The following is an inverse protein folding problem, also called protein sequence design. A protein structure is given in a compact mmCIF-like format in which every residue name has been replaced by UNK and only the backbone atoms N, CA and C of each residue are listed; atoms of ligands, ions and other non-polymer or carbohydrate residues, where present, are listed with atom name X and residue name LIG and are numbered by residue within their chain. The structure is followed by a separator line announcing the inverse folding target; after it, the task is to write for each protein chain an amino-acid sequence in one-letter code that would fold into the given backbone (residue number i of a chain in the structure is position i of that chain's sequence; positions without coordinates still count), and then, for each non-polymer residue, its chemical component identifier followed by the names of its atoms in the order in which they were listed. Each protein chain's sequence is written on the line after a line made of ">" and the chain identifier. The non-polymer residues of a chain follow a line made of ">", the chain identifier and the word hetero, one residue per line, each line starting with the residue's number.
data_IF_281678743184
#
_entry.id   IF_281678743184
#
_cell.length_a   1.000
_cell.length_b   1.000
_cell.length_c   1.000
_cell.angle_alpha   90.00
_cell.angle_beta   90.00
_cell.angle_gamma   90.00
#
_symmetry.space_group_name_H-M   'P 1'
#
loop_
_entity.id
_entity.type
_entity.pdbx_description
1 polymer ?
#
# COMPACT_ATOMS: atom_id res chain seq x y z
N UNK A 1 32.89 5.96 -33.82
CA UNK A 1 32.60 6.26 -32.19
C UNK A 1 32.82 5.17 -31.77
N UNK A 2 33.83 5.35 -30.31
CA UNK A 2 33.07 3.73 -29.57
C UNK A 2 32.16 2.98 -29.77
N UNK A 3 31.51 4.07 -28.83
CA UNK A 3 30.10 3.51 -28.91
C UNK A 3 29.44 2.67 -29.69
N UNK A 4 29.62 3.14 -31.19
CA UNK A 4 29.04 2.26 -32.06
C UNK A 4 29.27 1.07 -32.35
N UNK A 5 30.25 0.36 -31.65
CA UNK A 5 30.78 -0.82 -32.08
C UNK A 5 30.28 -1.63 -30.78
N UNK A 6 29.72 -0.77 -29.93
CA UNK A 6 28.92 -1.77 -28.89
C UNK A 6 27.43 -1.74 -28.77
N UNK A 7 27.01 -0.32 -29.50
CA UNK A 7 25.30 0.13 -29.81
C UNK A 7 24.92 0.02 -30.76
N UNK A 8 23.67 -0.93 -30.91
CA UNK A 8 23.13 -1.02 -32.66
C UNK A 8 22.01 -0.12 -32.77
N UNK A 9 21.55 0.49 -31.77
CA UNK A 9 20.75 1.62 -32.38
C UNK A 9 21.96 2.84 -32.77
N UNK A 10 23.18 3.15 -31.47
CA UNK A 10 23.45 4.36 -31.95
C UNK A 10 24.32 4.21 -33.67
N UNK A 11 24.70 2.67 -34.01
CA UNK A 11 25.58 2.30 -35.31
C UNK A 11 24.43 2.75 -36.64
N UNK A 12 22.80 2.25 -36.32
CA UNK A 12 22.11 2.43 -37.04
C UNK A 12 21.63 3.60 -37.20
N UNK A 13 21.40 4.38 -36.07
CA UNK A 13 21.34 6.33 -35.50
C UNK A 13 22.44 6.83 -36.96
N UNK A 14 24.02 6.48 -36.75
CA UNK A 14 24.82 7.09 -37.23
C UNK A 14 24.80 5.97 -39.07
N UNK A 15 24.41 5.10 -39.64
CA UNK A 15 24.14 4.63 -40.60
C UNK A 15 23.24 5.80 -41.33
N UNK A 16 21.95 5.86 -40.77
CA UNK A 16 20.67 6.30 -41.08
C UNK A 16 21.30 8.33 -41.67
N UNK A 17 21.95 8.99 -40.67
CA UNK A 17 22.11 10.01 -40.98
C UNK A 17 23.79 10.15 -41.94
N UNK A 18 24.06 8.98 -42.24
CA UNK A 18 25.21 8.85 -43.75
C UNK A 18 24.50 8.98 -44.71
N UNK A 19 23.05 8.49 -45.01
CA UNK A 19 22.34 8.09 -46.13
C UNK A 19 22.16 9.38 -46.54
N UNK A 20 21.38 10.00 -45.58
CA UNK A 20 20.99 11.46 -45.81
C UNK A 20 22.14 12.61 -45.93
N UNK A 21 22.90 12.96 -45.27
CA UNK A 21 24.20 13.76 -45.29
C UNK A 21 25.45 13.03 -45.23
N UNK A 22 26.06 12.99 -46.74
CA UNK A 22 27.36 12.81 -46.89
C UNK A 22 29.16 13.11 -46.70
N UNK A 23 28.29 14.34 -46.16
CA UNK A 23 29.67 15.62 -45.84
C UNK A 23 30.12 15.01 -44.64
N UNK A 24 31.31 14.74 -44.37
CA UNK A 24 32.31 14.33 -43.44
C UNK A 24 32.20 15.24 -42.09
N UNK A 25 32.27 17.02 -42.16
CA UNK A 25 32.69 17.77 -41.71
C UNK A 25 31.14 17.94 -40.69
N UNK A 26 29.87 17.35 -40.87
CA UNK A 26 28.79 17.81 -40.18
C UNK A 26 28.94 17.34 -38.36
N UNK A 27 28.98 18.23 -37.49
CA UNK A 27 28.74 17.50 -36.00
C UNK A 27 27.44 16.91 -36.18
N UNK A 28 27.06 15.75 -35.88
CA UNK A 28 25.99 14.79 -35.80
C UNK A 28 25.73 14.86 -34.75
N UNK A 29 24.36 15.15 -34.39
CA UNK A 29 23.43 15.23 -33.27
C UNK A 29 22.62 13.73 -33.10
N UNK A 30 22.89 13.10 -32.18
CA UNK A 30 22.31 12.02 -31.45
C UNK A 30 21.01 12.25 -30.61
N UNK A 31 19.72 12.54 -30.23
CA UNK A 31 19.08 12.50 -28.87
C UNK A 31 18.89 11.24 -28.97
N UNK A 32 18.88 11.20 -27.90
CA UNK A 32 18.50 9.90 -27.25
C UNK A 32 17.41 10.37 -25.79
N UNK A 33 16.28 10.80 -26.54
CA UNK A 33 15.32 11.01 -25.26
C UNK A 33 14.80 9.63 -24.23
N UNK A 34 14.51 10.35 -23.07
CA UNK A 34 13.74 8.95 -22.19
C UNK A 34 14.67 7.95 -21.64
N UNK A 35 16.15 8.24 -22.27
CA UNK A 35 17.21 6.92 -21.61
C UNK A 35 17.38 6.80 -19.99
N UNK A 36 17.24 5.30 -19.71
CA UNK A 36 16.88 4.77 -18.44
C UNK A 36 17.57 5.25 -17.33
N UNK A 37 17.16 5.88 -16.68
CA UNK A 37 18.58 6.85 -15.68
C UNK A 37 18.93 8.17 -15.61
N UNK A 38 18.55 8.34 -16.86
CA UNK A 38 19.27 10.15 -17.65
C UNK A 38 20.47 9.63 -17.52
N UNK A 39 21.43 10.74 -17.23
CA UNK A 39 22.27 11.62 -17.78
C UNK A 39 22.91 9.98 -16.74
N UNK A 40 23.25 9.71 -15.81
CA UNK A 40 23.43 8.71 -15.14
C UNK A 40 23.86 7.31 -15.64
N UNK A 41 23.07 6.82 -16.25
CA UNK A 41 22.45 5.96 -16.82
C UNK A 41 23.40 5.85 -18.02
N UNK A 42 23.61 6.93 -19.03
CA UNK A 42 24.01 7.05 -20.17
C UNK A 42 25.56 7.04 -19.88
N UNK A 43 26.07 7.59 -18.79
CA UNK A 43 27.46 7.61 -18.22
C UNK A 43 27.87 6.13 -18.25
N UNK A 44 27.31 5.48 -17.24
CA UNK A 44 27.62 3.68 -17.28
C UNK A 44 27.63 2.94 -18.37
N UNK A 45 26.53 3.36 -19.32
CA UNK A 45 26.95 2.70 -20.47
C UNK A 45 28.23 3.16 -21.27
N UNK A 46 28.31 4.37 -21.38
CA UNK A 46 29.33 5.03 -21.98
C UNK A 46 30.57 4.42 -21.23
N UNK A 47 30.46 4.22 -19.99
CA UNK A 47 31.94 4.36 -19.49
C UNK A 47 32.34 2.92 -20.01
N UNK A 48 31.65 1.74 -19.77
CA UNK A 48 31.86 0.59 -20.38
C UNK A 48 31.60 0.10 -21.71
N UNK A 49 31.66 1.25 -22.81
CA UNK A 49 32.28 1.38 -23.94
C UNK A 49 33.43 1.79 -24.33
N UNK A 50 34.14 3.20 -23.34
CA UNK A 50 35.11 3.48 -23.59
C UNK A 50 36.53 2.63 -22.98
N UNK A 51 35.42 1.70 -21.92
CA UNK A 51 36.78 1.26 -21.15
C UNK A 51 36.93 -0.50 -21.86
N UNK A 52 36.92 -0.75 -22.62
CA UNK A 52 37.16 -1.81 -23.44
C UNK A 52 36.11 -3.04 -22.93
N UNK A 53 34.61 -2.60 -22.91
CA UNK A 53 33.68 -3.68 -22.08
C UNK A 53 34.21 -4.21 -20.67
N UNK A 54 35.20 -3.68 -19.90
CA UNK A 54 35.27 -3.76 -18.61
C UNK A 54 34.12 -2.30 -17.79
N UNK A 55 33.43 -3.10 -16.55
CA UNK A 55 32.58 -2.80 -15.91
C UNK A 55 32.29 -3.25 -14.84
N UNK A 56 32.31 -2.94 -12.78
CA UNK A 56 32.14 -3.85 -12.61
C UNK A 56 30.52 -3.75 -12.17
N UNK A 57 30.18 -4.87 -12.55
CA UNK A 57 28.17 -4.95 -12.41
C UNK A 57 28.55 -5.75 -10.94
N UNK A 58 27.33 -4.65 -10.28
CA UNK A 58 27.13 -4.80 -8.85
C UNK A 58 25.42 -4.90 -8.93
N UNK A 59 24.55 -5.08 -6.95
CA UNK A 59 23.35 -4.85 -7.07
C UNK A 59 22.57 -3.54 -7.38
N UNK A 60 23.01 -2.82 -6.72
CA UNK A 60 23.51 -1.31 -7.06
C UNK A 60 23.20 -0.74 -8.07
N UNK A 61 23.91 -1.17 -9.25
CA UNK A 61 23.97 -0.59 -10.65
C UNK A 61 23.65 -1.43 -11.61
N UNK A 62 23.30 -3.14 -11.45
CA UNK A 62 22.65 -4.01 -12.55
C UNK A 62 21.63 -3.24 -13.21
N UNK A 63 20.57 -3.18 -12.19
CA UNK A 63 19.51 -2.57 -12.80
C UNK A 63 19.48 -1.76 -13.98
N UNK A 64 19.88 -0.54 -13.67
CA UNK A 64 20.77 0.63 -14.05
C UNK A 64 21.07 0.24 -16.07
N UNK A 65 22.33 -0.84 -15.57
CA UNK A 65 22.86 -1.77 -16.78
C UNK A 65 22.07 -2.10 -17.81
N UNK A 66 21.29 -3.26 -17.13
CA UNK A 66 20.63 -3.99 -17.53
C UNK A 66 19.72 -3.20 -18.81
N UNK A 67 18.70 -2.05 -17.87
CA UNK A 67 17.59 -1.11 -18.85
C UNK A 67 18.30 -0.26 -19.88
N UNK A 68 19.72 0.25 -19.57
CA UNK A 68 20.65 0.96 -20.60
C UNK A 68 21.17 0.35 -21.60
N UNK A 69 21.52 -1.07 -21.09
CA UNK A 69 22.30 -2.26 -22.55
C UNK A 69 20.49 -2.39 -23.37
N UNK A 70 19.92 -2.51 -22.80
CA UNK A 70 18.76 -2.91 -23.15
C UNK A 70 18.20 -1.45 -24.41
N UNK A 71 17.84 -0.44 -23.77
CA UNK A 71 18.17 0.76 -24.82
C UNK A 71 18.72 1.06 -25.67
N UNK A 72 19.67 0.93 -25.48
CA UNK A 72 20.95 1.11 -26.82
C UNK A 72 21.22 0.21 -27.69
N UNK A 73 20.54 -1.24 -27.30
CA UNK A 73 20.65 -2.25 -28.07
C UNK A 73 21.80 -3.62 -28.19
N UNK A 74 22.77 -3.30 -27.17
CA UNK A 74 24.04 -3.37 -26.60
C UNK A 74 23.97 -5.06 -26.27
N UNK A 75 23.67 -6.14 -27.74
CA UNK A 75 23.60 -7.88 -27.77
C UNK A 75 24.84 -8.16 -27.91
N UNK A 76 24.78 -9.30 -28.32
CA UNK A 76 25.72 -10.19 -28.97
C UNK A 76 25.79 -10.38 -29.80
N UNK A 77 24.83 -9.46 -30.98
CA UNK A 77 24.69 -9.04 -32.17
C UNK A 77 25.97 -8.69 -32.63
N UNK A 78 26.21 -7.20 -31.61
CA UNK A 78 26.88 -6.37 -32.21
C UNK A 78 28.53 -6.56 -31.34
N UNK A 79 28.53 -7.25 -30.63
CA UNK A 79 29.73 -7.04 -29.85
C UNK A 79 30.19 -8.33 -28.81
N UNK A 80 31.11 -9.31 -29.12
CA UNK A 80 31.01 -10.27 -27.80
C UNK A 80 31.12 -9.73 -26.27
N UNK A 81 30.37 -11.04 -25.75
CA UNK A 81 30.32 -10.25 -24.44
C UNK A 81 30.00 -8.69 -23.92
N UNK A 82 29.06 -8.54 -24.56
CA UNK A 82 28.49 -7.07 -24.64
C UNK A 82 27.47 -7.04 -23.49
N UNK A 83 27.52 -5.60 -22.93
CA UNK A 83 26.79 -5.20 -21.87
C UNK A 83 25.57 -5.99 -21.37
N UNK A 84 24.71 -6.20 -22.24
CA UNK A 84 23.34 -7.15 -22.16
C UNK A 84 23.51 -8.43 -21.23
N UNK A 85 24.55 -8.98 -22.37
CA UNK A 85 24.76 -10.60 -22.28
C UNK A 85 24.95 -10.89 -20.24
N UNK A 86 25.95 -10.04 -20.52
CA UNK A 86 26.95 -9.37 -18.87
C UNK A 86 26.00 -9.70 -17.67
N UNK A 87 24.88 -8.48 -17.98
CA UNK A 87 24.30 -8.11 -17.07
C UNK A 87 23.53 -9.43 -16.76
N UNK A 88 22.71 -9.90 -18.04
CA UNK A 88 21.63 -11.09 -17.89
C UNK A 88 22.32 -12.19 -16.81
N UNK A 89 23.80 -12.70 -17.38
CA UNK A 89 24.42 -13.57 -16.18
C UNK A 89 24.82 -13.45 -15.21
N UNK A 90 24.66 -12.21 -14.70
CA UNK A 90 24.63 -11.67 -13.43
C UNK A 90 23.69 -11.73 -12.47
N UNK A 91 22.34 -11.40 -13.85
CA UNK A 91 20.81 -12.08 -12.65
C UNK A 91 20.39 -13.23 -12.73
N UNK A 92 20.95 -13.61 -13.42
CA UNK A 92 20.84 -15.76 -13.29
C UNK A 92 21.59 -15.83 -11.86
N UNK A 93 22.37 -14.97 -11.59
CA UNK A 93 22.87 -15.70 -10.11
C UNK A 93 21.40 -14.80 -9.11
N UNK A 94 20.60 -14.30 -9.52
CA UNK A 94 19.77 -13.52 -8.23
C UNK A 94 19.13 -14.94 -6.92
N UNK A 95 19.48 -15.73 -7.16
CA UNK A 95 19.14 -16.88 -6.00
C UNK A 95 20.40 -16.69 -4.95
N UNK A 96 21.93 -16.67 -5.14
CA UNK A 96 22.32 -16.30 -4.41
C UNK A 96 23.06 -14.93 -4.10
N UNK A 97 21.84 -14.00 -4.09
CA UNK A 97 21.89 -12.83 -4.06
C UNK A 97 21.74 -12.79 -2.14
N UNK A 98 22.46 -11.37 -1.62
CA UNK A 98 21.67 -11.45 -0.16
C UNK A 98 20.15 -10.79 -0.23
N UNK A 99 19.52 -11.26 1.07
CA UNK A 99 18.10 -9.78 0.77
C UNK A 99 18.31 -8.67 1.00
N UNK A 100 19.55 -8.35 1.33
CA UNK A 100 19.99 -6.37 1.27
C UNK A 100 20.42 -6.10 -0.77
N UNK A 101 20.67 -7.08 -0.86
CA UNK A 101 21.62 -7.15 -2.50
C UNK A 101 19.98 -6.95 -3.26
N UNK A 102 19.22 -7.58 -2.83
CA UNK A 102 17.35 -7.73 -3.61
C UNK A 102 17.16 -6.48 -3.57
N UNK A 103 17.09 -5.73 -1.84
CA UNK A 103 15.71 -4.66 -1.90
C UNK A 103 16.73 -3.60 -2.70
N UNK A 104 18.26 -3.29 -2.31
CA UNK A 104 19.22 -2.69 -3.44
C UNK A 104 19.04 -2.10 -4.70
N UNK A 105 18.73 -3.16 -5.23
CA UNK A 105 18.67 -3.84 -6.55
C UNK A 105 16.81 -3.19 -7.21
N UNK A 106 15.95 -3.03 -6.36
CA UNK A 106 14.78 -2.63 -6.26
C UNK A 106 14.63 -1.59 -6.47
N UNK A 107 15.56 -0.88 -5.58
CA UNK A 107 15.15 0.77 -4.98
C UNK A 107 16.14 1.26 -6.16
N UNK A 108 17.27 0.68 -6.86
CA UNK A 108 17.83 0.87 -7.98
C UNK A 108 16.78 1.36 -8.98
N UNK A 109 15.57 0.75 -8.83
CA UNK A 109 15.18 0.59 -9.95
C UNK A 109 14.08 1.94 -10.03
N UNK A 110 13.73 2.36 -8.91
CA UNK A 110 12.64 3.25 -9.14
C UNK A 110 12.92 4.94 -9.98
N UNK A 111 13.86 4.93 -10.33
CA UNK A 111 14.24 6.29 -11.21
C UNK A 111 13.90 5.79 -12.84
N UNK A 112 13.96 4.75 -13.33
CA UNK A 112 13.39 4.35 -14.14
C UNK A 112 12.76 2.86 -13.82
N UNK A 113 11.38 3.08 -13.47
CA UNK A 113 10.47 1.61 -13.48
C UNK A 113 9.26 1.20 -13.96
N UNK A 114 9.59 2.43 -15.14
CA UNK A 114 8.66 1.92 -16.37
C UNK A 114 9.29 1.10 -17.21
N UNK A 115 10.65 1.50 -17.66
CA UNK A 115 11.46 0.46 -18.46
C UNK A 115 11.86 -0.78 -17.61
N UNK A 116 11.91 -0.50 -16.79
CA UNK A 116 12.62 -1.93 -15.50
C UNK A 116 10.96 -2.98 -15.75
N UNK A 117 9.72 -2.45 -15.44
CA UNK A 117 9.20 -3.33 -15.69
C UNK A 117 8.89 -3.93 -17.15
N UNK A 118 8.34 -3.24 -18.13
CA UNK A 118 8.30 -3.33 -19.65
C UNK A 118 10.08 -4.66 -20.07
N UNK A 119 10.67 -4.03 -19.43
CA UNK A 119 12.08 -5.52 -19.39
C UNK A 119 11.57 -6.61 -18.84
N UNK A 120 11.15 -6.78 -17.93
CA UNK A 120 10.58 -7.77 -17.28
C UNK A 120 11.74 -7.56 -16.06
N UNK A 121 12.44 -7.32 -16.09
CA UNK A 121 14.04 -6.95 -14.62
C UNK A 121 12.66 -6.80 -13.41
N UNK A 122 12.14 -5.86 -13.10
CA UNK A 122 11.26 -5.59 -12.16
C UNK A 122 10.68 -7.18 -11.51
N UNK A 123 9.84 -7.59 -12.45
CA UNK A 123 9.26 -8.88 -11.63
C UNK A 123 10.06 -10.36 -11.39
N UNK A 124 11.62 -10.17 -12.40
CA UNK A 124 12.28 -11.09 -11.73
C UNK A 124 12.90 -10.92 -10.11
N UNK A 125 13.16 -9.64 -9.99
CA UNK A 125 13.77 -9.69 -8.78
C UNK A 125 12.06 -9.23 -7.71
N UNK A 126 10.90 -8.90 -7.81
CA UNK A 126 10.23 -9.34 -7.05
C UNK A 126 9.80 -10.84 -6.91
N UNK A 127 9.95 -11.86 -7.89
CA UNK A 127 9.94 -13.22 -7.75
C UNK A 127 11.01 -13.95 -6.66
N UNK A 128 12.39 -13.26 -6.97
CA UNK A 128 13.33 -13.48 -6.22
C UNK A 128 13.34 -13.20 -4.78
N UNK A 129 12.76 -11.88 -4.16
CA UNK A 129 12.47 -11.16 -2.91
C UNK A 129 11.24 -12.10 -2.35
N UNK A 130 10.72 -12.72 -3.31
CA UNK A 130 9.52 -13.45 -2.75
C UNK A 130 9.20 -14.72 -2.52
N UNK A 131 10.60 -15.27 -3.47
CA UNK A 131 10.59 -16.46 -2.96
C UNK A 131 11.77 -16.84 -1.79
N UNK A 132 12.38 -15.34 -1.09
CA UNK A 132 13.18 -15.35 0.19
C UNK A 132 12.32 -15.66 1.11
N UNK A 133 11.44 -14.91 0.72
CA UNK A 133 10.54 -14.68 2.12
C UNK A 133 9.47 -15.96 2.80
N UNK A 134 9.57 -16.54 1.40
CA UNK A 134 8.62 -18.11 1.65
C UNK A 134 9.55 -18.96 2.16
N UNK A 135 10.69 -19.02 1.35
CA UNK A 135 11.66 -20.01 1.95
C UNK A 135 12.30 -20.16 3.55
N UNK A 136 12.45 -18.56 4.19
CA UNK A 136 12.27 -18.21 5.67
C UNK A 136 11.08 -18.14 6.76
N UNK A 137 9.73 -18.50 6.28
CA UNK A 137 8.67 -18.40 6.67
C UNK A 137 8.84 -19.86 7.02
N UNK A 138 9.00 -20.75 5.93
CA UNK A 138 8.79 -22.23 6.22
C UNK A 138 9.91 -22.87 7.64
N UNK A 139 11.20 -22.23 7.39
CA UNK A 139 12.24 -21.99 8.51
C UNK A 139 11.75 -21.91 10.08
N UNK A 140 10.70 -21.05 10.20
CA UNK A 140 10.38 -20.59 11.29
C UNK A 140 9.22 -21.43 12.00
N UNK A 141 8.22 -22.18 11.18
CA UNK A 141 7.48 -23.13 11.27
C UNK A 141 8.43 -24.08 11.55
N UNK A 142 9.10 -24.71 10.98
CA UNK A 142 9.85 -26.08 11.41
C UNK A 142 10.85 -25.95 12.41
N UNK A 143 10.85 -24.80 13.52
CA UNK A 143 11.63 -24.73 14.79
C UNK A 143 10.50 -24.51 16.01
N UNK A 144 9.44 -24.48 15.82
CA UNK A 144 8.21 -24.32 16.46
C UNK A 144 7.83 -25.98 16.71
N UNK A 145 8.34 -27.29 16.05
CA UNK A 145 7.94 -28.24 16.15
C UNK A 145 9.51 -29.06 16.85
N UNK A 146 10.10 -28.73 17.52
CA UNK A 146 10.99 -29.39 18.61
C UNK A 146 9.97 -29.58 20.01
N UNK A 147 9.01 -31.05 20.08
CA UNK A 147 9.07 -31.39 21.46
C UNK A 147 10.03 -32.03 22.38
N UNK A 148 10.09 -31.55 23.70
CA UNK A 148 10.45 -32.17 25.12
C UNK A 148 10.14 -31.31 26.38
N UNK A 149 10.36 -31.93 27.53
CA UNK A 149 8.87 -32.40 28.51
C UNK A 149 9.38 -31.77 29.89
N UNK A 150 8.01 -31.79 30.60
CA UNK A 150 7.92 -31.12 31.64
C UNK A 150 8.55 -30.33 32.80
N UNK A 151 7.87 -29.37 33.00
CA UNK A 151 7.22 -28.69 34.19
C UNK A 151 6.18 -27.67 34.37
N UNK A 152 4.87 -27.82 35.28
CA UNK A 152 3.76 -27.59 34.87
C UNK A 152 3.92 -26.06 35.75
N UNK A 153 4.00 -24.91 34.74
CA UNK A 153 3.48 -23.93 35.43
C UNK A 153 2.09 -23.10 34.82
N UNK A 154 1.06 -23.62 35.59
CA UNK A 154 -0.24 -22.75 35.35
C UNK A 154 -0.25 -21.44 35.45
N UNK A 155 -1.22 -20.47 34.44
CA UNK A 155 -1.38 -19.61 34.45
C UNK A 155 -0.80 -18.24 33.10
N UNK A 156 -1.80 -18.91 31.99
CA UNK A 156 -1.53 -17.29 30.92
C UNK A 156 -3.32 -17.69 30.56
N UNK A 157 -4.08 -16.62 30.69
CA UNK A 157 -5.36 -16.63 30.35
C UNK A 157 -5.51 -17.06 28.61
N UNK A 158 -6.69 -17.78 28.32
CA UNK A 158 -7.12 -17.66 26.97
C UNK A 158 -8.28 -16.44 27.22
N UNK A 159 -7.68 -14.84 27.05
CA UNK A 159 -8.19 -14.24 26.07
C UNK A 159 -7.65 -14.09 24.85
N UNK A 160 -8.70 -14.00 23.55
CA UNK A 160 -8.26 -13.94 22.38
C UNK A 160 -8.34 -12.50 21.56
N UNK A 161 -6.78 -12.37 21.96
CA UNK A 161 -5.66 -11.30 21.34
C UNK A 161 -5.61 -11.99 20.10
N UNK A 162 -5.88 -11.35 18.93
CA UNK A 162 -4.69 -12.24 17.60
C UNK A 162 -3.86 -11.22 18.25
N UNK A 163 -2.55 -12.13 18.17
CA UNK A 163 -1.04 -11.93 18.77
C UNK A 163 -0.71 -10.96 17.09
N UNK A 164 -0.53 -10.27 16.85
CA UNK A 164 0.12 -9.75 15.61
C UNK A 164 0.96 -9.62 15.68
N UNK A 165 1.94 -11.09 15.38
CA UNK A 165 3.31 -11.12 15.50
C UNK A 165 3.75 -10.18 13.61
N UNK A 166 4.53 -9.36 13.88
CA UNK A 166 5.29 -8.37 12.97
C UNK A 166 6.28 -9.52 12.35
N UNK A 167 5.91 -9.84 10.76
CA UNK A 167 7.23 -10.42 9.95
C UNK A 167 8.32 -9.95 9.96
N UNK A 168 9.47 -10.33 10.01
CA UNK A 168 11.09 -9.85 10.21
C UNK A 168 11.12 -8.86 8.93
N UNK A 169 10.14 -9.14 7.38
CA UNK A 169 10.51 -8.31 6.46
C UNK A 169 9.44 -6.77 6.09
N UNK A 170 8.76 -6.87 7.27
CA UNK A 170 7.75 -6.00 7.22
C UNK A 170 7.99 -4.28 7.00
N UNK A 171 9.27 -4.20 7.98
CA UNK A 171 10.12 -3.13 8.35
C UNK A 171 10.90 -2.60 6.77
N UNK A 172 11.71 -3.83 6.43
CA UNK A 172 12.94 -3.71 5.50
C UNK A 172 12.01 -3.40 4.12
N UNK A 173 10.65 -3.51 3.43
CA UNK A 173 9.84 -3.43 2.50
C UNK A 173 8.66 -1.95 2.44
N UNK A 174 8.64 -1.13 3.61
CA UNK A 174 8.68 0.09 4.03
C UNK A 174 9.52 1.02 3.05
N UNK A 175 10.62 0.59 2.35
CA UNK A 175 11.58 1.73 2.23
C UNK A 175 10.83 2.08 0.71
N UNK A 176 10.40 0.58 0.12
CA UNK A 176 9.97 0.45 -1.34
C UNK A 176 9.05 1.15 -2.02
N UNK A 177 9.05 2.02 -2.99
CA UNK A 177 7.92 2.63 -3.63
C UNK A 177 6.73 2.21 -3.64
N UNK A 178 5.02 2.53 -3.44
CA UNK A 178 4.36 2.29 -3.54
C UNK A 178 4.11 1.14 -4.68
N UNK A 179 4.79 1.81 -5.94
CA UNK A 179 4.23 0.83 -7.29
C UNK A 179 5.19 -0.42 -6.91
N UNK A 180 6.37 -0.91 -6.54
CA UNK A 180 7.01 -1.99 -5.90
C UNK A 180 6.03 -2.54 -5.07
N UNK A 181 5.43 -2.05 -4.20
CA UNK A 181 4.57 -2.98 -3.48
C UNK A 181 3.16 -3.45 -3.86
N UNK A 182 2.69 -2.25 -4.88
CA UNK A 182 1.49 -3.27 -5.74
C UNK A 182 1.50 -4.29 -6.02
N UNK A 183 2.40 -3.98 -7.22
CA UNK A 183 3.27 -5.18 -8.05
C UNK A 183 3.24 -6.75 -7.37
N UNK A 184 4.21 -6.37 -6.22
CA UNK A 184 4.68 -7.19 -5.24
C UNK A 184 3.04 -8.02 -4.66
N UNK A 185 2.46 -7.41 -4.11
CA UNK A 185 1.21 -7.25 -3.70
C UNK A 185 0.30 -8.31 -4.48
N UNK A 186 0.34 -8.17 -5.98
CA UNK A 186 -0.14 -9.24 -7.18
C UNK A 186 0.33 -10.41 -7.02
N UNK A 187 1.42 -10.37 -6.75
CA UNK A 187 2.35 -11.74 -7.28
C UNK A 187 2.88 -12.41 -5.98
N UNK A 188 2.51 -11.88 -4.30
CA UNK A 188 2.11 -12.16 -3.41
C UNK A 188 1.70 -14.10 -3.38
N UNK A 189 0.11 -14.03 -3.71
CA UNK A 189 -0.16 -15.17 -3.69
C UNK A 189 -0.05 -16.35 -4.57
N UNK A 190 0.58 -16.06 -5.71
CA UNK A 190 1.45 -16.86 -6.47
C UNK A 190 2.23 -17.62 -5.90
N UNK A 191 3.17 -17.15 -4.29
CA UNK A 191 3.94 -18.03 -3.90
C UNK A 191 3.69 -18.17 -2.50
N UNK A 192 2.37 -18.42 -2.32
CA UNK A 192 1.34 -18.99 -1.01
C UNK A 192 1.55 -17.93 0.24
N UNK A 193 1.98 -16.78 0.01
CA UNK A 193 1.79 -15.66 1.30
C UNK A 193 0.15 -15.88 1.61
N UNK A 194 -0.26 -15.86 2.61
CA UNK A 194 -1.60 -16.20 2.94
C UNK A 194 -1.86 -14.50 2.82
N UNK A 195 -3.31 -14.35 2.39
CA UNK A 195 -3.80 -12.94 2.27
C UNK A 195 -4.00 -12.18 3.82
N UNK A 196 -4.11 -13.10 5.08
CA UNK A 196 -3.81 -12.28 6.09
C UNK A 196 -2.32 -11.70 6.63
N UNK A 197 -1.75 -12.39 5.87
CA UNK A 197 -0.24 -11.51 6.32
C UNK A 197 0.05 -10.67 5.37
N UNK A 198 -0.58 -10.47 4.16
CA UNK A 198 -0.51 -9.47 2.84
C UNK A 198 -1.36 -8.23 3.56
N UNK A 199 -2.49 -8.59 3.91
CA UNK A 199 -3.31 -7.77 4.68
C UNK A 199 -2.46 -6.51 6.07
N UNK A 200 -2.41 -7.96 6.61
CA UNK A 200 -1.30 -6.91 8.05
C UNK A 200 -0.22 -6.27 7.15
N UNK A 201 0.57 -6.54 6.26
CA UNK A 201 1.83 -6.12 5.55
C UNK A 201 1.26 -4.64 5.40
N UNK A 202 0.15 -4.62 4.78
CA UNK A 202 -0.41 -3.66 3.87
C UNK A 202 -0.66 -2.39 4.35
N UNK A 203 -1.44 -2.71 5.89
CA UNK A 203 -1.80 -1.98 6.83
C UNK A 203 -1.02 -1.53 7.65
N UNK A 204 0.57 -2.15 7.69
CA UNK A 204 1.86 -1.47 7.86
C UNK A 204 2.47 -0.98 7.51
N UNK A 205 2.71 -0.65 6.03
CA UNK A 205 2.95 -0.03 4.80
C UNK A 205 2.75 1.31 5.18
N UNK A 206 1.17 0.81 5.11
CA UNK A 206 0.27 2.87 5.07
C UNK A 206 0.03 3.62 6.36
N UNK A 207 0.26 2.60 7.55
CA UNK A 207 0.61 3.23 8.81
C UNK A 207 2.39 3.95 8.58
N UNK A 208 3.14 3.40 8.27
CA UNK A 208 4.51 4.01 8.18
C UNK A 208 4.68 5.04 7.14
N UNK A 209 3.53 5.46 5.91
CA UNK A 209 3.48 5.94 5.05
C UNK A 209 2.50 7.61 5.70
N UNK A 210 1.71 7.06 6.23
CA UNK A 210 1.11 8.08 7.48
C UNK A 210 2.29 8.75 8.34
N UNK A 211 3.24 7.87 8.99
CA UNK A 211 3.93 8.63 9.91
C UNK A 211 5.27 9.11 8.88
N UNK A 212 5.67 8.71 8.20
CA UNK A 212 6.91 9.71 7.09
C UNK A 212 6.20 10.76 6.84
N UNK A 213 4.79 11.19 6.47
CA UNK A 213 3.86 12.26 6.17
C UNK A 213 3.90 13.29 7.20
N UNK A 214 3.74 12.91 8.34
CA UNK A 214 3.78 13.66 9.29
C UNK A 214 4.63 14.27 10.19
N UNK A 215 6.04 13.42 10.02
CA UNK A 215 7.37 14.00 10.09
C UNK A 215 7.67 15.24 8.91
N UNK A 216 7.72 15.02 7.86
CA UNK A 216 8.17 15.72 6.83
C UNK A 216 7.55 17.10 6.49
N UNK A 217 6.39 17.63 7.29
CA UNK A 217 6.27 18.80 7.60
C UNK A 217 5.61 19.70 5.83
N UNK A 218 5.73 18.27 5.14
CA UNK A 218 5.03 19.26 3.80
C UNK A 218 3.43 18.65 4.09
N UNK A 219 2.29 19.89 3.79
CA UNK A 219 1.05 19.97 3.48
C UNK A 219 0.42 19.16 2.22
N UNK A 220 1.27 18.35 1.61
CA UNK A 220 0.81 17.29 0.62
C UNK A 220 0.09 16.49 0.91
N UNK A 221 -1.85 16.62 0.47
CA UNK A 221 -2.26 15.58 1.16
C UNK A 221 -1.80 14.26 0.45
N UNK A 222 -2.26 13.20 1.09
CA UNK A 222 -2.28 11.82 0.29
C UNK A 222 -1.93 11.45 -0.90
N UNK A 223 -0.86 11.01 -1.70
CA UNK A 223 -0.37 10.86 -2.99
C UNK A 223 -1.87 9.70 -3.54
N UNK A 224 -2.32 10.37 -4.30
CA UNK A 224 -3.23 8.99 -5.06
C UNK A 224 -2.61 7.71 -5.55
N UNK A 225 -1.10 7.61 -5.33
CA UNK A 225 -0.27 6.77 -5.38
C UNK A 225 -0.70 5.44 -4.57
N UNK A 226 -1.08 5.38 -3.65
CA UNK A 226 -1.21 4.68 -2.18
C UNK A 226 -2.49 4.29 -2.24
N UNK A 227 -3.78 4.73 -3.28
CA UNK A 227 -4.94 3.74 -3.43
C UNK A 227 -5.29 2.70 -3.57
N UNK A 228 -4.21 2.23 -4.96
CA UNK A 228 -4.53 0.98 -5.05
C UNK A 228 -3.87 -0.02 -3.99
N UNK A 229 -2.91 0.04 -3.35
CA UNK A 229 -2.63 -0.13 -1.64
C UNK A 229 -3.95 -0.23 -0.86
N UNK A 230 -4.53 0.67 -0.59
CA UNK A 230 -5.76 0.87 -0.04
C UNK A 230 -6.92 0.11 -0.05
N UNK A 231 -6.98 -0.01 -1.48
CA UNK A 231 -8.23 -1.13 -2.21
C UNK A 231 -7.92 -2.34 -1.82
N UNK A 232 -6.34 -2.53 -2.12
CA UNK A 232 -6.35 -4.06 -1.72
C UNK A 232 -5.74 -4.89 -0.28
N UNK A 233 -5.82 -3.51 0.76
CA UNK A 233 -6.08 -4.05 2.33
C UNK A 233 -7.88 -4.46 2.58
N UNK A 234 -8.57 -3.14 1.38
CA UNK A 234 -9.95 -3.05 2.03
C UNK A 234 -10.68 -4.95 1.89
N UNK A 235 -10.45 -4.79 0.06
CA UNK A 235 -10.53 -6.52 -0.17
C UNK A 235 -9.99 -8.00 0.64
N UNK A 236 -8.90 -7.79 1.15
CA UNK A 236 -8.10 -8.07 2.06
C UNK A 236 -8.57 -8.46 3.26
N UNK A 237 -9.57 -7.28 4.32
CA UNK A 237 -10.16 -7.13 5.20
C UNK A 237 -11.22 -7.70 4.90
N UNK A 238 -12.20 -7.69 4.00
CA UNK A 238 -13.32 -8.33 3.75
C UNK A 238 -13.16 -9.70 3.40
N UNK A 239 -12.40 -10.23 2.75
CA UNK A 239 -11.99 -12.08 2.23
C UNK A 239 -12.14 -12.43 3.68
N UNK A 240 -11.09 -11.91 4.67
CA UNK A 240 -11.03 -12.12 6.18
C UNK A 240 -11.89 -12.45 6.81
N UNK A 241 -13.13 -11.39 6.86
CA UNK A 241 -14.18 -11.44 7.64
C UNK A 241 -15.00 -12.65 7.95
N UNK A 242 -14.78 -13.63 6.95
CA UNK A 242 -15.10 -15.14 7.38
C UNK A 242 -14.15 -15.97 7.88
N UNK A 243 -13.36 -16.02 7.80
CA UNK A 243 -11.89 -15.96 9.07
C UNK A 243 -11.81 -16.21 10.12
N UNK A 244 -11.72 -14.97 10.40
CA UNK A 244 -11.16 -14.02 11.86
C UNK A 244 -12.16 -13.10 12.03
N UNK A 245 -12.64 -13.63 13.14
CA UNK A 245 -13.48 -13.07 14.33
C UNK A 245 -13.10 -11.47 14.18
N UNK A 246 -12.71 -10.25 13.51
CA UNK A 246 -12.45 -8.92 14.10
C UNK A 246 -12.93 -7.96 15.15
N UNK A 247 -12.45 -7.31 15.58
CA UNK A 247 -13.05 -6.27 16.54
C UNK A 247 -13.31 -5.13 15.51
N UNK A 248 -14.56 -4.41 15.87
CA UNK A 248 -15.39 -3.03 15.29
C UNK A 248 -13.87 -2.44 15.25
N UNK A 249 -13.68 -2.33 16.84
CA UNK A 249 -12.60 -1.34 16.88
C UNK A 249 -11.43 -1.45 16.07
N UNK A 250 -10.66 -2.18 15.65
CA UNK A 250 -10.02 -2.53 14.54
C UNK A 250 -10.52 -2.14 13.31
N UNK A 251 -11.90 -2.78 12.78
CA UNK A 251 -12.14 -2.59 11.57
C UNK A 251 -12.21 -0.50 11.44
N UNK A 252 -12.95 -0.12 12.71
CA UNK A 252 -12.43 1.53 12.27
C UNK A 252 -11.23 2.31 12.36
N UNK A 253 -10.20 1.51 13.30
CA UNK A 253 -8.96 1.52 13.06
C UNK A 253 -8.35 1.69 11.63
N UNK A 254 -8.69 0.49 11.24
CA UNK A 254 -8.14 0.17 9.30
C UNK A 254 -8.81 1.33 8.61
N UNK A 255 -10.13 1.49 8.90
CA UNK A 255 -11.22 2.34 8.16
C UNK A 255 -9.81 3.63 8.47
N UNK A 256 -10.01 4.28 9.74
CA UNK A 256 -8.85 5.37 10.05
C UNK A 256 -7.96 5.44 8.55
N UNK A 257 -7.29 4.56 8.54
CA UNK A 257 -5.51 4.82 7.62
C UNK A 257 -5.82 4.77 6.39
N UNK A 258 -6.88 3.63 5.96
CA UNK A 258 -7.02 3.32 4.36
C UNK A 258 -7.64 4.80 4.00
N UNK A 259 -8.80 5.22 4.55
CA UNK A 259 -9.58 6.83 3.79
C UNK A 259 -8.75 8.09 4.20
N UNK A 260 -7.20 7.83 4.82
CA UNK A 260 -6.06 8.92 4.35
C UNK A 260 -5.35 8.52 3.16
N UNK A 261 -5.96 8.00 2.20
CA UNK A 261 -5.34 7.56 0.93
C UNK A 261 -6.58 7.34 -0.08
N UNK A 262 -7.53 8.07 -0.19
CA UNK A 262 -8.23 8.39 -1.25
C UNK A 262 -8.86 7.50 -1.51
N UNK A 263 -9.90 6.87 -1.23
CA UNK A 263 -10.04 5.20 -1.50
C UNK A 263 -11.41 5.82 -2.77
N UNK A 264 -11.55 4.46 -3.46
CA UNK A 264 -13.36 4.30 -4.39
C UNK A 264 -14.53 4.92 -3.58
N UNK A 265 -15.60 5.00 -3.99
CA UNK A 265 -16.73 4.89 -2.99
C UNK A 265 -17.14 3.23 -3.15
N UNK A 266 -16.54 2.25 -3.89
CA UNK A 266 -17.07 0.82 -3.83
C UNK A 266 -16.06 0.47 -2.51
N UNK A 267 -14.65 1.10 -2.48
CA UNK A 267 -13.89 0.10 -1.40
C UNK A 267 -14.27 0.61 -0.16
N UNK A 268 -14.99 2.08 -0.42
CA UNK A 268 -15.41 2.58 1.36
C UNK A 268 -16.81 2.04 1.48
N UNK A 269 -17.37 1.06 0.55
CA UNK A 269 -18.60 0.69 0.89
C UNK A 269 -18.65 -0.61 1.19
N UNK A 270 -17.66 -1.24 0.76
CA UNK A 270 -16.95 -2.13 1.16
C UNK A 270 -16.74 -2.67 2.68
N UNK A 271 -15.98 -1.88 3.22
CA UNK A 271 -15.35 -1.88 4.78
C UNK A 271 -16.76 -1.14 5.67
N UNK A 272 -17.36 0.10 5.25
CA UNK A 272 -18.37 0.14 6.12
C UNK A 272 -19.07 -0.53 5.98
N UNK A 273 -19.88 -1.79 5.14
CA UNK A 273 -20.39 -2.83 5.34
C UNK A 273 -19.78 -4.11 6.10
N UNK A 274 -18.87 -4.09 6.13
CA UNK A 274 -18.22 -4.86 6.95
C UNK A 274 -18.15 -4.62 8.92
N UNK A 275 -17.97 -3.00 8.80
CA UNK A 275 -18.40 -2.51 9.97
C UNK A 275 -19.74 -2.47 10.50
N UNK A 276 -19.97 -1.95 9.35
CA UNK A 276 -21.89 -1.91 9.63
C UNK A 276 -22.55 -2.72 10.73
N UNK A 277 -22.46 -4.48 9.90
CA UNK A 277 -22.34 -5.40 10.83
C UNK A 277 -21.89 -5.62 12.30
N UNK A 278 -21.11 -5.08 12.15
CA UNK A 278 -20.60 -5.21 13.74
C UNK A 278 -20.80 -4.29 14.85
N UNK A 279 -21.72 -3.16 14.18
CA UNK A 279 -22.18 -2.00 14.87
C UNK A 279 -22.62 -2.34 16.73
N UNK A 280 -23.17 -3.44 16.99
CA UNK A 280 -23.50 -3.99 17.66
C UNK A 280 -23.04 -4.25 18.95
N UNK A 281 -21.21 -4.76 18.32
CA UNK A 281 -20.31 -4.77 19.71
C UNK A 281 -19.31 -3.65 19.14
N UNK A 282 -19.87 -2.73 19.22
CA UNK A 282 -18.85 -1.11 19.12
C UNK A 282 -19.39 -0.75 20.16
N UNK A 283 -17.89 -0.05 21.33
CA UNK A 283 -18.07 1.11 22.15
C UNK A 283 -18.53 2.81 21.65
N UNK A 284 -18.96 3.08 22.54
CA UNK A 284 -18.71 4.93 22.52
C UNK A 284 -17.76 5.18 22.02
N UNK A 285 -16.05 4.85 22.56
CA UNK A 285 -14.93 5.66 22.12
C UNK A 285 -14.32 5.27 20.49
N UNK A 286 -15.38 3.66 20.02
CA UNK A 286 -15.27 3.63 18.93
C UNK A 286 -15.60 4.47 17.97
N UNK A 287 -16.26 4.99 18.34
CA UNK A 287 -17.60 5.81 17.03
C UNK A 287 -17.04 7.60 17.39
N UNK A 288 -16.48 7.87 18.07
CA UNK A 288 -15.63 9.62 18.11
C UNK A 288 -14.52 9.12 17.46
N UNK A 289 -14.89 9.17 16.35
CA UNK A 289 -13.86 9.16 15.16
C UNK A 289 -13.95 10.99 14.80
N UNK A 290 -12.79 11.34 15.17
CA UNK A 290 -12.43 12.83 14.48
C UNK A 290 -11.96 13.24 13.11
N UNK A 291 -13.19 14.76 12.76
CA UNK A 291 -12.67 14.42 11.73
C UNK A 291 -10.84 14.83 10.71
N UNK A 292 -10.52 14.40 9.83
CA UNK A 292 -8.93 14.33 9.77
C UNK A 292 -8.94 16.30 9.96
N UNK A 293 -7.87 16.68 10.67
CA UNK A 293 -8.33 18.05 10.39
C UNK A 293 -6.29 18.22 9.61
N UNK A 294 -7.02 18.37 8.49
CA UNK A 294 -6.00 19.07 7.19
C UNK A 294 -6.14 18.39 5.96
N UNK A 295 -7.08 18.57 5.24
CA UNK A 295 -7.48 18.26 3.89
C UNK A 295 -7.90 19.52 2.86
N UNK A 296 -7.01 20.38 2.68
CA UNK A 296 -8.06 21.88 1.96
C UNK A 296 -8.12 20.85 0.44
N UNK A 297 -9.10 21.00 -0.07
CA UNK A 297 -9.13 19.84 -1.01
C UNK A 297 -10.64 19.81 -1.63
N UNK A 298 -11.60 20.34 -1.20
CA UNK A 298 -12.55 20.60 -2.21
C UNK A 298 -13.52 21.94 -1.40
N UNK A 299 -13.85 22.93 -2.38
CA UNK A 299 -14.88 24.16 -1.54
C UNK A 299 -16.14 23.99 -1.41
N UNK A 300 -15.73 23.28 -0.15
CA UNK A 300 -17.71 23.29 0.45
C UNK A 300 -16.79 24.19 1.30
N UNK A 301 -16.92 25.24 1.69
CA UNK A 301 -17.24 25.65 3.30
C UNK A 301 -17.87 25.63 4.20
N UNK A 302 -17.73 25.77 5.35
CA UNK A 302 -18.73 25.72 6.96
C UNK A 302 -18.73 24.51 7.18
N UNK A 303 -18.40 24.22 8.82
CA UNK A 303 -18.79 23.69 9.89
C UNK A 303 -18.89 21.79 9.38
N UNK A 304 -17.36 21.66 9.71
CA UNK A 304 -17.24 20.37 9.94
C UNK A 304 -17.23 20.01 11.51
N UNK A 305 -17.93 19.38 12.53
CA UNK A 305 -17.74 19.44 13.78
C UNK A 305 -16.77 18.37 13.61
N UNK A 306 -16.58 18.46 15.21
CA UNK A 306 -15.35 17.61 15.65
C UNK A 306 -15.14 16.10 15.13
N UNK A 307 -16.57 16.07 15.47
CA UNK A 307 -16.73 14.31 15.10
C UNK A 307 -17.31 14.27 13.46
N UNK A 308 -16.81 12.90 12.50
CA UNK A 308 -17.65 12.62 11.74
C UNK A 308 -18.66 12.38 11.56
N UNK A 309 -19.76 13.08 11.94
CA UNK A 309 -21.09 12.22 11.97
C UNK A 309 -21.89 11.63 10.66
N UNK A 310 -20.98 12.24 10.07
CA UNK A 310 -21.61 11.19 8.52
C UNK A 310 -20.83 10.21 8.31
N UNK A 311 -20.13 9.27 8.37
CA UNK A 311 -19.53 7.91 9.16
C UNK A 311 -20.49 7.47 9.88
N UNK A 312 -20.43 8.09 10.74
CA UNK A 312 -21.43 7.01 11.71
C UNK A 312 -23.08 7.16 11.52
N UNK A 313 -23.55 8.09 10.80
CA UNK A 313 -24.97 7.98 9.71
C UNK A 313 -24.68 6.77 8.65
N UNK A 314 -23.77 7.04 8.37
CA UNK A 314 -23.86 5.43 6.85
C UNK A 314 -23.68 4.33 7.27
N UNK A 315 -22.65 4.13 8.96
CA UNK A 315 -22.47 2.76 9.11
C UNK A 315 -23.95 2.58 10.39
N UNK A 316 -24.69 3.60 10.58
CA UNK A 316 -26.24 2.73 11.19
C UNK A 316 -26.81 2.80 9.67
N UNK A 317 -26.91 3.24 8.67
CA UNK A 317 -27.98 2.99 7.73
C UNK A 317 -27.68 1.65 7.01
N UNK A 318 -26.78 1.59 7.09
CA UNK A 318 -25.73 -0.15 6.53
C UNK A 318 -26.74 -1.45 7.87
N UNK A 319 -26.19 -0.71 8.97
CA UNK A 319 -26.61 -1.72 10.41
C UNK A 319 -28.31 -1.73 10.14
N UNK A 320 -28.82 -0.75 10.08
CA UNK A 320 -30.70 -1.05 10.17
C UNK A 320 -31.22 -1.06 8.61
N UNK A 321 -30.55 -1.39 7.18
CA UNK A 321 -30.85 -1.75 5.89
C UNK A 321 -30.42 -3.34 5.98
N UNK A 322 -29.18 -3.79 6.63
CA UNK A 322 -29.06 -4.66 6.22
C UNK A 322 -29.37 -6.31 5.76
N UNK A 323 -28.91 -6.68 4.66
CA UNK A 323 -29.75 -7.85 4.00
C UNK A 323 -30.36 -9.33 4.94
N UNK A 324 -30.32 -9.23 6.53
CA UNK A 324 -30.83 -10.06 7.32
C UNK A 324 -32.00 -9.54 8.28
N UNK A 325 -32.37 -10.52 9.04
CA UNK A 325 -33.09 -10.00 10.50
C UNK A 325 -32.22 -9.59 11.29
N UNK A 326 -32.42 -8.07 11.68
CA UNK A 326 -31.48 -7.88 13.21
C UNK A 326 -32.30 -7.92 14.08
N UNK A 327 -31.58 -9.03 15.23
CA UNK A 327 -32.56 -9.10 16.35
C UNK A 327 -32.59 -7.99 17.08
N UNK A 328 -34.13 -8.09 17.35
CA UNK A 328 -34.29 -7.30 18.34
C UNK A 328 -33.30 -6.31 19.69
N UNK A 329 -32.56 -7.41 20.22
CA UNK A 329 -31.60 -6.89 20.93
C UNK A 329 -30.00 -6.61 20.47
N UNK A 330 -29.71 -6.97 18.98
CA UNK A 330 -28.78 -6.17 18.62
C UNK A 330 -29.58 -4.74 17.99
N UNK A 331 -30.70 -4.32 17.62
CA UNK A 331 -31.10 -3.35 17.94
C UNK A 331 -31.05 -2.32 18.65
N UNK A 332 -31.66 -3.18 19.78
CA UNK A 332 -31.72 -2.16 21.12
C UNK A 332 -30.43 -2.08 21.69
N UNK A 333 -29.79 -3.09 21.32
CA UNK A 333 -27.64 -2.05 21.58
C UNK A 333 -27.30 -0.96 21.06
N UNK A 334 -27.29 -1.09 19.34
CA UNK A 334 -27.13 -0.05 18.37
C UNK A 334 -28.29 0.92 19.09
N UNK A 335 -29.03 1.01 19.49
CA UNK A 335 -30.19 2.22 20.17
C UNK A 335 -29.13 2.63 21.13
N UNK A 336 -29.01 2.33 22.24
CA UNK A 336 -28.36 2.50 23.32
C UNK A 336 -27.19 2.87 22.86
N UNK A 337 -26.22 2.70 22.20
CA UNK A 337 -24.70 3.11 21.56
C UNK A 337 -25.31 4.60 21.12
N UNK A 338 -26.13 5.43 19.90
CA UNK A 338 -26.04 6.07 19.46
C UNK A 338 -27.21 6.73 20.42
N UNK A 339 -27.88 6.92 21.25
CA UNK A 339 -28.31 7.40 22.10
C UNK A 339 -26.90 8.05 23.35
N UNK A 340 -26.00 7.02 23.75
CA UNK A 340 -24.84 7.79 23.90
C UNK A 340 -24.03 8.47 23.12
N UNK A 341 -23.75 8.54 22.01
CA UNK A 341 -22.87 9.30 20.59
C UNK A 341 -23.63 10.56 20.47
N UNK A 342 -25.04 11.01 20.48
CA UNK A 342 -25.89 11.83 20.76
C UNK A 342 -25.54 12.52 21.80
N UNK A 343 -25.67 12.32 22.90
CA UNK A 343 -25.34 12.99 24.02
C UNK A 343 -23.76 13.71 23.70
N UNK A 344 -22.94 12.33 23.45
CA UNK A 344 -21.30 13.11 23.00
C UNK A 344 -21.16 14.05 22.38
N UNK A 345 -22.01 14.23 21.41
CA UNK A 345 -22.21 14.96 20.24
C UNK A 345 -22.65 16.34 20.24
N UNK A 346 -23.90 16.84 21.46
CA UNK A 346 -25.19 17.29 21.51
C UNK A 346 -24.31 18.74 22.15
N UNK A 347 -23.03 18.61 23.14
CA UNK A 347 -22.28 19.89 23.12
C UNK A 347 -21.28 20.57 22.52
N UNK A 348 -21.26 20.38 21.26
CA UNK A 348 -20.46 20.55 19.84
C UNK A 348 -21.16 21.69 19.01
N UNK A 349 -20.84 23.10 19.45
CA UNK A 349 -20.90 24.52 18.91
C UNK A 349 -21.12 24.58 17.40
N UNK A 350 -20.00 23.11 16.82
CA UNK A 350 -20.14 22.82 15.13
C UNK A 350 -20.82 22.41 14.58
N UNK A 351 -21.94 21.40 15.28
CA UNK A 351 -22.78 20.81 15.01
C UNK A 351 -24.21 21.36 14.32
N UNK A 352 -24.13 21.35 13.42
CA UNK A 352 -25.53 21.62 12.66
C UNK A 352 -26.99 20.82 12.72
N UNK A 353 -27.58 21.50 12.85
CA UNK A 353 -29.24 21.13 13.36
C UNK A 353 -29.73 19.48 12.59
N UNK A 354 -29.37 19.37 11.23
CA UNK A 354 -30.01 18.76 9.97
C UNK A 354 -29.08 17.69 10.56
N UNK A 355 -27.45 17.61 10.41
CA UNK A 355 -26.59 16.65 10.85
C UNK A 355 -27.16 15.84 12.14
N UNK A 356 -27.84 16.50 13.10
CA UNK A 356 -27.41 16.14 14.95
C UNK A 356 -29.43 15.55 14.45
N UNK A 357 -30.43 16.09 14.21
CA UNK A 357 -31.54 15.37 13.78
C UNK A 357 -31.80 14.03 13.00
N UNK A 358 -30.84 14.05 11.92
CA UNK A 358 -30.32 12.65 11.24
C UNK A 358 -29.78 11.69 11.98
N UNK A 359 -29.04 12.29 13.01
CA UNK A 359 -28.25 11.05 13.93
C UNK A 359 -29.79 10.64 14.95
N UNK A 360 -30.53 11.74 15.23
CA UNK A 360 -31.57 11.37 16.23
C UNK A 360 -32.86 10.27 15.59
N UNK A 361 -32.90 10.70 14.13
CA UNK A 361 -33.41 9.99 13.26
C UNK A 361 -33.34 8.23 12.56
N UNK A 362 -32.07 8.45 12.99
CA UNK A 362 -31.68 7.45 11.89
C UNK A 362 -32.04 6.04 12.39
N UNK A 363 -32.71 5.53 13.36
CA UNK A 363 -32.88 3.97 13.77
C UNK A 363 -34.71 3.67 14.07
N UNK A 364 -35.22 3.03 13.61
CA UNK A 364 -36.74 2.50 13.83
C UNK A 364 -36.72 3.08 15.06
N UNK A 365 -38.29 2.82 15.42
CA UNK A 365 -38.93 3.09 16.53
C UNK A 365 -38.82 1.76 17.72
N UNK A 366 -38.33 0.85 16.81
CA UNK A 366 -37.87 -0.52 17.75
C UNK A 366 -36.71 -0.59 18.48
N UNK A 367 -35.69 0.74 17.79
CA UNK A 367 -34.46 0.32 18.51
C UNK A 367 -34.61 0.86 19.90
N UNK A 368 -35.15 1.44 20.76
CA UNK A 368 -35.85 2.10 21.91
C UNK A 368 -36.61 1.48 22.71
N UNK A 369 -36.11 1.31 24.15
CA UNK A 369 -37.32 1.04 24.81
C UNK A 369 -38.17 2.15 25.90
N UNK A 370 -37.16 3.13 25.65
CA UNK A 370 -37.37 4.32 25.88
C UNK A 370 -36.69 5.16 25.14
N UNK A 371 -37.22 6.81 25.35
CA UNK A 371 -36.62 8.28 24.42
C UNK A 371 -35.36 8.88 25.16
N UNK A 372 -36.10 8.95 26.92
CA UNK A 372 -35.46 9.51 27.62
C UNK A 372 -33.91 10.12 27.32
N UNK A 373 -33.25 9.00 26.36
CA UNK A 373 -31.74 9.40 26.26
C UNK A 373 -31.53 10.14 25.03
N UNK A 374 -32.51 10.48 23.82
CA UNK A 374 -32.63 11.42 23.20
C UNK A 374 -32.99 12.66 23.58
N UNK A 375 -34.07 12.73 24.19
CA UNK A 375 -35.07 14.26 25.00
C UNK A 375 -33.76 14.65 25.96
N UNK A 376 -32.60 13.96 26.84
CA UNK A 376 -31.57 14.64 27.17
C UNK A 376 -31.00 15.05 26.57
N UNK A 377 -30.46 14.44 25.20
CA UNK A 377 -29.41 14.73 24.01
C UNK A 377 -29.76 16.18 23.43
N UNK A 378 -31.14 16.02 23.43
CA UNK A 378 -31.86 16.92 22.75
C UNK A 378 -32.02 18.83 23.48
N UNK A 379 -32.21 18.61 24.97
CA UNK A 379 -31.70 19.69 25.67
C UNK A 379 -30.77 19.58 26.04
N UNK A 380 -29.58 19.26 25.83
CA UNK A 380 -28.14 19.75 25.79
C UNK A 380 -27.74 20.51 24.59
N UNK A 381 -28.03 19.69 23.74
CA UNK A 381 -28.17 20.48 22.50
C UNK A 381 -28.59 21.79 22.17
N UNK A 382 -29.92 22.21 22.95
CA UNK A 382 -30.01 23.58 23.13
C UNK A 382 -30.08 24.82 23.80
N UNK A 383 -29.08 23.68 24.92
CA UNK A 383 -28.39 24.79 25.38
C UNK A 383 -27.06 25.57 25.41
#
# INVERSE_FOLDING_TARGET
>A
STISSFSGKVKNSLISQRKDAPDAATIRELHLDGFPGGPDGFELASRFCYSDGKICISPTNVSLLHCSALFLEMSEEISCCNLLQRTEVFLQGLFYWTWTDILTALRSSEPFISQADSSGLLQKLIDSLLSKICANSDLICSSSSSSSPETPRRSFDVTTKPSFSRAWWFDDLTVLSPYIIEKTTKSMAAYGIDSVTNTKFLIHYLKRALYRQSCSGGGGGPSLEYGGIAEAVVDGVVQMESRCGFSCRWLLRVLRVVSCFGLSEECRSKIERTIGGLLDQASLDDLLVCTPRGGGGSGSGGGSGIYDVSLVLRLVKVFAGGFGEVSDERMKRVGKLIDKYLMEIAPDSRLKVSKFLAVAECLPSTARDCSDGVYRAIDMYLE
#
